data_IF_203593147243
#
_entry.id   IF_203593147243
#
_cell.length_a   1.000
_cell.length_b   1.000
_cell.length_c   1.000
_cell.angle_alpha   90.00
_cell.angle_beta   90.00
_cell.angle_gamma   90.00
#
_symmetry.space_group_name_H-M   'P 1'
#
loop_
_entity.id
_entity.type
_entity.pdbx_description
1 polymer ?
#
# COMPACT_ATOMS: atom_id res chain seq x y z
N UNK A 1 24.28 -25.36 1.76
CA UNK A 1 23.31 -25.73 0.89
C UNK A 1 22.44 -25.39 0.56
N UNK A 2 22.13 -24.76 -0.77
CA UNK A 2 20.66 -23.76 -0.93
C UNK A 2 19.45 -24.97 -0.57
N UNK A 3 18.82 -24.48 -0.35
CA UNK A 3 17.85 -25.42 0.26
C UNK A 3 16.25 -25.02 -0.55
N UNK A 4 16.07 -25.98 -1.88
CA UNK A 4 14.73 -25.50 -2.43
C UNK A 4 13.66 -26.00 -1.67
N UNK A 5 12.43 -25.93 -2.20
CA UNK A 5 11.44 -26.40 -1.55
C UNK A 5 10.12 -26.39 -2.80
N UNK A 6 9.38 -27.31 -2.91
CA UNK A 6 8.07 -27.14 -3.61
C UNK A 6 6.85 -27.45 -3.22
N UNK A 7 5.51 -26.66 -3.37
CA UNK A 7 4.51 -26.19 -3.20
C UNK A 7 3.20 -26.35 -3.94
N UNK A 8 2.30 -26.19 -3.77
CA UNK A 8 0.96 -25.88 -4.83
C UNK A 8 1.03 -24.30 -4.50
N UNK A 9 0.93 -23.41 -5.60
CA UNK A 9 0.51 -22.29 -5.56
C UNK A 9 -1.18 -22.24 -6.57
N UNK A 10 -1.71 -21.25 -6.03
CA UNK A 10 -3.62 -21.02 -5.71
C UNK A 10 -2.84 -19.54 -6.27
N UNK A 11 -3.48 -19.31 -7.35
CA UNK A 11 -4.06 -17.88 -7.69
C UNK A 11 -4.48 -17.37 -8.50
N UNK A 12 -5.14 -15.81 -8.28
CA UNK A 12 -6.34 -15.78 -8.89
C UNK A 12 -6.18 -15.06 -10.52
N UNK A 13 -7.00 -15.98 -11.17
CA UNK A 13 -7.25 -14.78 -12.41
C UNK A 13 -8.74 -14.29 -12.83
N UNK A 14 -8.45 -12.56 -13.02
CA UNK A 14 -9.83 -12.54 -13.69
C UNK A 14 -9.57 -11.16 -14.66
N UNK A 15 -10.30 -11.29 -15.64
CA UNK A 15 -10.11 -10.42 -16.88
C UNK A 15 -11.15 -8.85 -16.19
N UNK A 16 -10.71 -8.39 -15.49
CA UNK A 16 -11.69 -6.98 -15.18
C UNK A 16 -12.36 -7.07 -14.33
N UNK A 17 -13.07 -5.80 -13.79
CA UNK A 17 -13.56 -5.92 -12.74
C UNK A 17 -15.12 -6.31 -12.75
N UNK A 18 -15.39 -6.95 -13.84
CA UNK A 18 -17.08 -7.38 -14.28
C UNK A 18 -16.97 -8.59 -14.71
N UNK A 19 -15.65 -9.25 -14.75
CA UNK A 19 -15.51 -10.90 -15.21
C UNK A 19 -15.57 -11.50 -13.59
N UNK A 20 -16.02 -13.27 -13.85
CA UNK A 20 -15.94 -13.78 -12.50
C UNK A 20 -14.31 -14.07 -12.30
N UNK A 21 -13.94 -14.34 -10.76
CA UNK A 21 -12.44 -14.40 -10.67
C UNK A 21 -12.48 -16.18 -10.47
N UNK A 22 -11.66 -16.86 -10.73
CA UNK A 22 -11.23 -18.28 -10.03
C UNK A 22 -10.01 -18.42 -10.20
N UNK A 23 -9.29 -19.68 -9.07
CA UNK A 23 -8.17 -20.08 -8.98
C UNK A 23 -7.70 -20.82 -9.96
N UNK A 24 -6.40 -20.55 -10.89
CA UNK A 24 -5.55 -21.59 -11.32
C UNK A 24 -4.42 -21.97 -10.45
N UNK A 25 -4.16 -23.43 -10.22
CA UNK A 25 -3.34 -24.08 -8.84
C UNK A 25 -2.00 -24.83 -10.03
N UNK A 26 -1.28 -24.46 -9.66
CA UNK A 26 0.14 -25.13 -10.01
C UNK A 26 0.93 -25.57 -8.92
N UNK A 27 1.74 -26.38 -9.52
CA UNK A 27 2.72 -27.52 -8.76
C UNK A 27 4.12 -26.63 -8.81
N UNK A 28 4.49 -25.99 -7.87
CA UNK A 28 5.71 -25.53 -8.08
C UNK A 28 7.10 -25.92 -7.62
N UNK A 29 7.94 -26.51 -8.57
CA UNK A 29 8.90 -27.18 -8.04
C UNK A 29 10.17 -26.64 -7.65
N UNK A 30 11.11 -27.47 -6.52
CA UNK A 30 12.32 -27.35 -6.62
C UNK A 30 12.86 -25.67 -6.90
N UNK A 31 11.87 -24.89 -6.28
CA UNK A 31 11.99 -23.68 -6.05
C UNK A 31 13.06 -23.06 -4.81
N UNK A 32 14.38 -22.40 -5.32
CA UNK A 32 15.49 -22.23 -4.19
C UNK A 32 14.66 -20.99 -3.19
N UNK A 33 15.25 -21.29 -2.07
CA UNK A 33 14.53 -20.74 -0.89
C UNK A 33 14.97 -19.69 -0.58
N UNK A 34 16.12 -18.82 -1.38
CA UNK A 34 16.88 -17.58 -1.54
C UNK A 34 16.01 -16.60 -2.81
N UNK A 35 15.10 -17.31 -3.73
CA UNK A 35 14.20 -16.68 -4.65
C UNK A 35 13.20 -15.95 -4.01
N UNK A 36 13.29 -14.38 -4.20
CA UNK A 36 12.23 -13.61 -3.87
C UNK A 36 10.92 -13.86 -4.11
N UNK A 37 9.64 -13.96 -3.07
CA UNK A 37 8.12 -14.18 -4.20
C UNK A 37 8.13 -13.35 -5.49
N UNK A 38 8.74 -12.59 -5.83
CA UNK A 38 8.31 -11.80 -7.21
C UNK A 38 9.34 -12.81 -8.61
N UNK A 39 10.52 -12.70 -8.17
CA UNK A 39 10.99 -14.07 -8.71
C UNK A 39 10.44 -15.50 -9.02
N UNK A 40 9.96 -15.91 -8.17
CA UNK A 40 9.22 -17.00 -8.16
C UNK A 40 7.69 -16.61 -8.93
N UNK A 41 7.37 -15.68 -8.76
CA UNK A 41 6.04 -15.59 -10.20
C UNK A 41 6.59 -15.45 -11.46
N UNK A 42 7.91 -14.64 -11.86
CA UNK A 42 8.87 -14.66 -12.46
C UNK A 42 8.56 -16.41 -13.34
N UNK A 43 9.63 -17.07 -12.86
CA UNK A 43 9.88 -18.63 -12.56
C UNK A 43 8.04 -18.80 -13.78
N UNK A 44 6.99 -18.76 -12.69
CA UNK A 44 5.51 -19.30 -12.79
C UNK A 44 5.10 -18.53 -14.39
N UNK A 45 5.39 -17.64 -15.08
CA UNK A 45 5.34 -16.62 -15.87
C UNK A 45 6.02 -17.57 -17.04
N UNK A 46 6.87 -17.60 -16.75
CA UNK A 46 7.69 -18.49 -17.83
C UNK A 46 7.44 -19.94 -18.18
N UNK A 47 7.00 -21.08 -17.12
CA UNK A 47 6.42 -22.10 -17.48
C UNK A 47 5.28 -21.90 -18.12
N UNK A 48 4.47 -21.24 -17.63
CA UNK A 48 3.25 -20.91 -18.45
C UNK A 48 3.02 -20.57 -20.11
N UNK A 49 4.40 -19.35 -20.37
CA UNK A 49 4.78 -19.29 -21.65
C UNK A 49 5.09 -20.48 -22.22
N UNK A 50 5.91 -21.09 -22.11
CA UNK A 50 6.71 -22.55 -22.15
C UNK A 50 5.49 -23.00 -22.80
N UNK A 51 4.51 -23.41 -21.78
CA UNK A 51 3.44 -24.08 -22.33
C UNK A 51 2.41 -23.79 -23.32
N UNK A 52 2.11 -23.01 -23.55
CA UNK A 52 1.33 -21.81 -24.64
C UNK A 52 0.33 -21.30 -23.67
N UNK A 53 0.33 -21.08 -22.29
CA UNK A 53 -0.61 -20.32 -21.45
C UNK A 53 -0.14 -18.69 -21.17
N UNK A 54 -1.95 -18.29 -20.88
CA UNK A 54 -1.63 -16.93 -21.03
C UNK A 54 -0.69 -16.64 -19.66
N UNK A 55 0.46 -15.49 -19.29
CA UNK A 55 0.83 -15.30 -18.26
C UNK A 55 0.04 -14.63 -17.26
N UNK A 56 0.40 -14.79 -15.68
CA UNK A 56 0.04 -14.45 -14.64
C UNK A 56 0.12 -13.16 -14.50
N UNK A 57 -1.04 -11.78 -14.19
CA UNK A 57 -1.02 -10.75 -14.45
C UNK A 57 -0.91 -10.43 -13.20
N UNK A 58 0.61 -9.15 -12.70
CA UNK A 58 0.47 -8.27 -11.34
C UNK A 58 1.26 -7.07 -11.53
N UNK A 59 1.22 -6.49 -10.70
CA UNK A 59 2.01 -5.01 -10.80
C UNK A 59 3.28 -5.59 -10.04
N UNK A 60 4.56 -4.56 -10.01
CA UNK A 60 5.45 -4.65 -9.98
C UNK A 60 6.54 -4.05 -10.13
N UNK A 61 7.70 -3.13 -10.02
CA UNK A 61 8.55 -1.96 -10.03
C UNK A 61 9.90 -2.41 -9.63
N UNK A 62 10.03 -1.54 -8.60
CA UNK A 62 11.44 -0.73 -7.97
C UNK A 62 12.56 -2.83 -7.44
N UNK A 63 11.34 -3.71 -6.92
CA UNK A 63 11.78 -4.87 -6.43
C UNK A 63 12.65 -4.61 -5.17
N UNK A 64 13.19 -3.04 -4.59
CA UNK A 64 13.73 -2.92 -3.53
C UNK A 64 12.43 -1.92 -2.14
N UNK A 65 11.21 -2.20 -2.46
CA UNK A 65 10.17 -2.38 -1.22
C UNK A 65 10.04 -0.51 -0.69
N UNK A 66 10.23 -0.36 -2.46
CA UNK A 66 10.23 1.53 -1.78
C UNK A 66 8.90 2.07 -2.74
N UNK A 67 8.37 1.75 -3.79
CA UNK A 67 7.44 2.15 -4.94
C UNK A 67 6.17 1.79 -4.48
N UNK A 68 5.83 0.78 -4.08
CA UNK A 68 4.47 0.72 -3.01
C UNK A 68 3.73 -0.15 -4.42
N UNK A 69 4.05 -0.75 -5.75
CA UNK A 69 3.74 -1.65 -6.79
C UNK A 69 3.26 -2.74 -6.76
N UNK A 70 4.34 -3.79 -5.66
CA UNK A 70 3.72 -5.12 -5.44
C UNK A 70 2.37 -5.40 -4.84
N UNK A 71 1.44 -5.31 -5.47
CA UNK A 71 0.01 -5.41 -4.54
C UNK A 71 -0.27 -6.22 -4.66
N UNK A 72 -0.02 -7.65 -3.82
CA UNK A 72 -0.12 -8.87 -3.73
C UNK A 72 -1.01 -9.25 -2.55
N UNK A 73 -2.15 -9.99 -2.13
CA UNK A 73 -2.41 -10.51 -1.09
C UNK A 73 -2.28 -12.24 -0.77
N UNK A 74 -1.20 -12.62 -0.24
CA UNK A 74 -0.63 -13.64 0.32
C UNK A 74 -0.87 -14.38 1.40
N UNK A 75 -1.62 -15.58 1.10
CA UNK A 75 -2.36 -16.24 2.45
C UNK A 75 -2.67 -15.63 3.44
N UNK A 76 -3.81 -14.70 2.56
CA UNK A 76 -4.51 -13.79 3.50
C UNK A 76 -4.42 -12.65 4.37
N UNK A 77 -3.07 -12.60 4.08
CA UNK A 77 -2.54 -10.70 4.46
C UNK A 77 -1.82 -10.12 3.09
N UNK A 78 -2.03 -8.77 3.31
CA UNK A 78 -0.97 -7.76 2.81
C UNK A 78 0.24 -8.11 2.22
N UNK A 79 0.92 -7.93 0.92
CA UNK A 79 2.36 -8.62 0.72
C UNK A 79 2.88 -9.42 1.67
N UNK A 80 1.91 -10.60 2.59
CA UNK A 80 1.94 -12.03 2.58
C UNK A 80 2.51 -12.15 4.35
N UNK A 81 2.80 -12.86 4.80
CA UNK A 81 3.14 -13.33 5.93
C UNK A 81 3.93 -12.36 7.04
N UNK A 82 5.29 -11.76 6.14
CA UNK A 82 6.20 -10.51 6.66
C UNK A 82 5.71 -9.73 7.67
N UNK A 83 5.40 -9.53 8.64
CA UNK A 83 5.30 -8.04 8.98
C UNK A 83 6.11 -6.77 8.30
N UNK A 84 6.10 -5.87 8.00
CA UNK A 84 7.07 -4.68 8.00
C UNK A 84 7.51 -4.69 6.43
N UNK A 85 7.66 -5.98 5.67
CA UNK A 85 7.61 -5.74 4.31
C UNK A 85 6.75 -5.76 3.22
N UNK A 86 6.96 -5.80 2.08
CA UNK A 86 6.54 -5.69 0.64
C UNK A 86 6.78 -6.81 0.02
N UNK A 87 5.94 -7.07 -0.93
CA UNK A 87 6.00 -8.60 -1.55
C UNK A 87 7.44 -8.92 -2.31
N UNK A 88 7.59 -7.53 -2.57
CA UNK A 88 9.34 -7.43 -3.34
C UNK A 88 10.49 -8.11 -2.13
N UNK A 89 9.83 -7.71 -1.17
CA UNK A 89 10.90 -8.66 0.07
C UNK A 89 10.35 -9.29 0.49
N UNK A 90 9.45 -10.67 0.44
CA UNK A 90 9.01 -11.19 0.54
C UNK A 90 10.08 -12.40 0.27
N UNK A 91 10.28 -13.52 0.78
CA UNK A 91 11.34 -14.41 0.10
C UNK A 91 10.94 -16.08 0.20
N UNK A 92 11.20 -16.97 -0.41
CA UNK A 92 10.69 -18.25 -0.37
C UNK A 92 11.18 -18.94 0.89
N UNK A 93 12.29 -18.93 1.40
CA UNK A 93 12.42 -19.40 2.80
C UNK A 93 11.69 -19.11 4.18
N UNK A 94 10.31 -18.09 3.75
CA UNK A 94 8.94 -18.14 4.91
C UNK A 94 8.46 -19.30 4.22
N UNK A 95 8.34 -20.25 3.67
CA UNK A 95 7.58 -21.02 3.22
C UNK A 95 8.03 -22.52 3.48
N UNK A 96 7.68 -23.64 3.57
CA UNK A 96 7.98 -24.81 3.66
C UNK A 96 7.84 -25.56 2.50
N UNK A 97 8.41 -26.59 2.71
CA UNK A 97 7.85 -27.88 1.52
C UNK A 97 6.30 -28.23 1.91
N UNK A 98 5.76 -28.93 0.36
CA UNK A 98 4.81 -28.85 0.54
C UNK A 98 3.60 -27.94 0.74
N UNK A 99 3.91 -26.49 1.21
CA UNK A 99 2.59 -25.51 1.74
C UNK A 99 1.85 -25.42 0.43
N UNK A 100 0.39 -24.78 0.89
CA UNK A 100 -0.07 -24.36 -0.37
C UNK A 100 -0.37 -22.95 -0.07
N UNK A 101 0.00 -22.27 -1.12
CA UNK A 101 0.50 -20.68 -0.90
C UNK A 101 -1.06 -19.89 -2.05
N UNK A 102 -1.63 -19.13 -1.42
CA UNK A 102 -2.52 -18.55 -2.16
C UNK A 102 -2.56 -16.91 -2.33
N UNK A 103 -2.33 -16.58 -3.77
CA UNK A 103 -2.29 -15.57 -3.85
C UNK A 103 -3.45 -14.58 -5.02
N UNK A 104 -3.88 -13.14 -4.03
CA UNK A 104 -5.10 -12.67 -4.53
C UNK A 104 -4.52 -11.08 -4.95
N UNK A 105 -5.71 -10.69 -5.68
CA UNK A 105 -5.56 -8.96 -5.70
C UNK A 105 -5.90 -8.35 -4.28
N UNK A 106 -5.52 -6.97 -4.73
CA UNK A 106 -6.33 -6.41 -3.20
C UNK A 106 -7.91 -5.61 -3.80
N UNK A 107 -8.48 -6.69 -2.60
CA UNK A 107 -10.31 -6.57 -2.67
C UNK A 107 -10.54 -5.53 -2.07
N UNK A 108 -10.78 -4.09 -2.90
CA UNK A 108 -11.70 -3.06 -2.77
C UNK A 108 -12.29 -2.48 -3.60
N UNK A 109 -13.20 -2.07 -3.61
CA UNK A 109 -14.07 -1.05 -4.35
C UNK A 109 -13.46 -0.01 -5.07
N UNK A 110 -12.36 0.45 -4.30
CA UNK A 110 -11.91 1.67 -4.92
C UNK A 110 -10.66 1.26 -5.40
N UNK A 111 -10.40 0.32 -5.57
CA UNK A 111 -9.52 -0.78 -6.57
C UNK A 111 -9.83 -1.87 -7.35
N UNK A 112 -10.32 -1.31 -8.46
CA UNK A 112 -10.81 -2.32 -9.54
C UNK A 112 -9.93 -2.97 -10.31
N UNK A 113 -10.10 -4.36 -10.40
CA UNK A 113 -9.51 -4.95 -10.66
C UNK A 113 -9.14 -5.00 -12.13
N UNK A 114 -7.82 -4.02 -12.90
CA UNK A 114 -7.39 -4.76 -14.50
C UNK A 114 -7.65 -5.84 -15.27
N UNK A 115 -6.59 -6.82 -13.94
CA UNK A 115 -6.67 -8.28 -14.84
C UNK A 115 -5.61 -8.90 -13.78
N UNK A 116 -5.95 -9.91 -13.30
CA UNK A 116 -5.70 -10.70 -12.26
C UNK A 116 -5.53 -10.27 -10.98
N UNK A 117 -4.22 -10.18 -10.31
CA UNK A 117 -3.76 -9.50 -9.45
C UNK A 117 -3.72 -7.88 -9.51
N UNK A 118 -3.59 -7.26 -10.91
CA UNK A 118 -3.19 -5.84 -11.21
C UNK A 118 -4.35 -5.46 -10.77
N UNK A 119 -4.45 -4.32 -9.95
CA UNK A 119 -5.61 -3.14 -9.90
C UNK A 119 -5.31 -1.58 -9.96
N UNK A 120 -6.25 -1.16 -10.51
CA UNK A 120 -6.59 0.11 -10.42
C UNK A 120 -6.03 0.98 -9.13
N UNK A 121 -5.30 1.59 -9.14
CA UNK A 121 -4.84 2.46 -7.54
C UNK A 121 -5.04 4.00 -7.87
N UNK A 122 -5.05 4.68 -9.21
CA UNK A 122 -5.55 6.05 -9.56
C UNK A 122 -6.37 6.56 -8.66
N UNK A 123 -6.94 5.99 -7.87
CA UNK A 123 -7.78 6.65 -7.00
C UNK A 123 -6.98 7.32 -5.71
N UNK A 124 -5.95 6.67 -5.44
CA UNK A 124 -4.52 7.06 -4.65
C UNK A 124 -4.34 8.51 -5.37
N UNK A 125 -3.83 8.39 -6.31
CA UNK A 125 -3.01 9.57 -7.12
C UNK A 125 -4.22 11.07 -7.14
N UNK A 126 -5.48 10.66 -7.37
CA UNK A 126 -6.44 11.89 -7.00
C UNK A 126 -6.93 12.18 -5.49
N UNK A 127 -6.35 10.85 -4.59
CA UNK A 127 -6.32 11.87 -3.39
C UNK A 127 -5.03 12.54 -2.72
N UNK A 128 -3.75 12.26 -3.28
CA UNK A 128 -2.81 12.81 -3.63
C UNK A 128 -3.00 14.38 -3.89
N UNK A 129 -2.97 14.37 -5.39
CA UNK A 129 -3.72 15.44 -6.12
C UNK A 129 -4.53 16.63 -5.40
N UNK A 130 -5.51 16.23 -4.24
CA UNK A 130 -6.24 16.95 -3.56
C UNK A 130 -5.97 17.80 -2.36
N UNK A 131 -4.60 17.51 -2.25
CA UNK A 131 -3.97 18.16 -0.91
C UNK A 131 -2.62 17.50 -0.51
N UNK A 132 -1.88 16.21 -0.87
CA UNK A 132 -0.99 15.71 -0.59
C UNK A 132 0.74 16.50 -0.99
N UNK A 133 0.25 17.64 -1.33
CA UNK A 133 1.46 18.74 -1.50
C UNK A 133 1.73 19.54 -0.64
N UNK A 134 2.36 20.63 -0.81
CA UNK A 134 3.03 21.76 -0.58
C UNK A 134 3.20 22.47 -1.54
N UNK A 135 1.88 23.84 -1.27
CA UNK A 135 2.09 24.85 -2.52
C UNK A 135 3.42 25.90 -1.99
N UNK A 136 4.74 25.48 -2.94
CA UNK A 136 5.40 26.23 -2.57
C UNK A 136 5.53 27.58 -2.85
N UNK A 137 6.06 29.05 -1.84
CA UNK A 137 6.49 29.74 -2.55
C UNK A 137 7.52 29.72 -3.08
N UNK A 138 7.24 30.74 -4.35
CA UNK A 138 8.59 30.78 -5.54
C UNK A 138 9.66 31.57 -5.15
N UNK A 139 9.69 32.16 -4.09
CA UNK A 139 11.07 32.95 -3.44
C UNK A 139 11.90 32.23 -3.38
N UNK A 140 12.84 32.93 -2.27
CA UNK A 140 14.05 32.31 -1.87
C UNK A 140 13.84 31.27 -0.84
N UNK A 141 14.73 30.15 -0.48
CA UNK A 141 14.39 29.45 0.35
C UNK A 141 14.58 30.49 1.86
N UNK A 142 14.02 29.88 2.85
CA UNK A 142 14.40 30.66 4.04
C UNK A 142 15.53 29.88 4.92
N UNK A 143 16.43 31.01 5.19
CA UNK A 143 17.48 31.10 6.34
C UNK A 143 17.15 29.32 7.24
N UNK A 144 18.24 28.81 7.30
CA UNK A 144 18.18 27.37 8.09
C UNK A 144 17.55 28.09 9.43
N UNK A 145 17.02 27.02 10.44
CA UNK A 145 16.34 27.47 11.42
C UNK A 145 15.60 28.73 11.40
N UNK A 146 14.76 29.66 10.53
CA UNK A 146 14.16 30.65 10.60
C UNK A 146 13.02 30.27 11.39
N UNK A 147 12.60 29.26 11.38
CA UNK A 147 11.30 28.33 11.92
C UNK A 147 11.19 27.35 12.90
N UNK A 148 11.73 27.38 14.12
CA UNK A 148 12.36 26.06 14.63
C UNK A 148 11.01 24.77 15.26
N UNK A 149 11.56 23.93 15.20
CA UNK A 149 10.30 22.60 15.52
C UNK A 149 11.20 22.01 16.26
N UNK A 150 10.90 20.96 17.04
CA UNK A 150 11.47 19.92 18.10
C UNK A 150 11.33 19.16 17.03
N UNK A 151 13.02 18.25 18.05
CA UNK A 151 13.27 16.80 17.14
C UNK A 151 11.68 15.87 16.98
N UNK A 152 11.17 15.53 18.26
CA UNK A 152 10.38 14.36 18.10
C UNK A 152 9.52 15.38 16.90
N UNK A 153 8.54 16.39 17.27
CA UNK A 153 7.89 17.07 16.07
C UNK A 153 8.35 16.36 14.45
N UNK A 154 9.83 16.55 14.19
CA UNK A 154 10.29 16.25 12.76
C UNK A 154 10.35 15.07 12.65
N UNK A 155 10.76 13.99 13.31
CA UNK A 155 10.71 12.85 13.38
C UNK A 155 9.55 12.19 13.14
N UNK A 156 8.78 12.32 14.17
CA UNK A 156 6.92 11.92 14.15
C UNK A 156 6.66 12.61 12.51
N UNK A 157 6.70 13.71 11.84
CA UNK A 157 6.64 13.98 10.45
C UNK A 157 7.46 13.58 9.77
N UNK A 158 8.71 12.88 10.19
CA UNK A 158 9.44 12.17 9.04
C UNK A 158 8.60 10.54 8.92
N UNK A 159 8.61 9.73 10.17
CA UNK A 159 7.51 8.53 10.23
C UNK A 159 6.52 8.32 9.43
N UNK A 160 6.01 9.85 9.45
CA UNK A 160 4.80 9.69 8.59
C UNK A 160 4.93 9.80 6.84
N UNK A 161 6.26 10.14 6.67
CA UNK A 161 6.69 10.69 4.98
C UNK A 161 6.99 9.21 4.52
N UNK A 162 6.85 8.18 5.71
CA UNK A 162 7.47 6.85 5.02
C UNK A 162 6.53 5.79 4.21
N UNK A 163 4.87 6.57 4.15
CA UNK A 163 4.04 5.61 3.75
C UNK A 163 4.27 5.71 1.69
N UNK A 164 4.37 4.23 1.34
CA UNK A 164 4.80 4.23 -0.40
C UNK A 164 3.22 4.34 -1.04
N UNK A 165 2.41 4.36 -0.24
CA UNK A 165 0.96 4.58 -1.38
C UNK A 165 0.71 3.22 -1.80
N UNK A 166 1.31 2.18 -1.34
CA UNK A 166 1.15 0.91 -1.52
C UNK A 166 -0.74 0.05 -1.50
N UNK A 167 -1.16 0.81 -0.74
CA UNK A 167 -2.81 0.37 -0.72
C UNK A 167 -2.91 -1.26 0.57
N UNK A 168 -2.14 -1.88 1.12
CA UNK A 168 -2.00 -2.66 2.04
C UNK A 168 -2.65 -2.41 3.54
N UNK A 169 -3.10 -1.16 3.60
CA UNK A 169 -3.88 -0.36 5.01
C UNK A 169 -5.39 -0.41 3.71
N UNK A 170 -5.83 -0.29 2.94
CA UNK A 170 -7.16 -0.53 2.44
C UNK A 170 -7.60 -1.92 2.37
N UNK A 171 -6.40 -2.41 1.76
CA UNK A 171 -6.73 -4.31 1.15
C UNK A 171 -7.17 -4.80 2.96
N UNK A 172 -6.49 -4.42 3.83
CA UNK A 172 -6.73 -5.05 5.34
C UNK A 172 -7.49 -4.75 5.92
N UNK A 173 -8.26 -3.79 5.49
CA UNK A 173 -9.18 -2.90 6.22
C UNK A 173 -10.89 -3.62 5.99
N UNK A 174 -11.20 -4.27 6.74
CA UNK A 174 -12.69 -4.51 6.10
C UNK A 174 -14.13 -3.71 6.03
N UNK A 175 -13.70 -2.22 5.80
CA UNK A 175 -14.33 -1.66 5.61
C UNK A 175 -13.85 -1.09 4.12
N UNK A 176 -12.66 -1.20 3.80
CA UNK A 176 -11.87 -0.71 2.33
C UNK A 176 -11.50 1.36 2.86
N UNK A 177 -11.09 1.09 4.12
CA UNK A 177 -10.88 2.83 4.75
C UNK A 177 -9.67 3.12 4.11
N UNK A 178 -9.41 4.20 3.07
CA UNK A 178 -7.74 4.91 3.20
C UNK A 178 -7.56 6.06 4.17
N UNK A 179 -8.49 5.90 4.75
CA UNK A 179 -7.93 6.89 6.35
C UNK A 179 -6.31 6.67 7.04
N UNK A 180 -5.44 5.59 7.04
CA UNK A 180 -4.18 5.40 7.37
C UNK A 180 -3.54 6.45 5.99
N UNK A 181 -3.76 5.71 4.82
CA UNK A 181 -2.83 6.86 3.89
C UNK A 181 -3.24 8.07 3.80
N UNK A 182 -4.57 8.50 3.94
CA UNK A 182 -4.79 10.27 4.13
C UNK A 182 -3.83 10.72 5.16
N UNK A 183 -4.16 10.33 6.57
CA UNK A 183 -3.50 10.39 7.13
C UNK A 183 -2.30 10.79 7.62
N UNK A 184 -1.38 9.89 6.89
CA UNK A 184 0.00 9.66 6.98
C UNK A 184 0.45 11.02 6.20
N UNK A 185 -0.14 11.90 5.32
CA UNK A 185 0.31 12.77 4.60
C UNK A 185 -0.44 14.09 5.25
N UNK A 186 -1.53 14.11 5.75
CA UNK A 186 -1.73 15.16 6.54
C UNK A 186 -0.93 15.42 7.68
N UNK A 187 -0.74 14.29 8.11
CA UNK A 187 0.04 14.18 9.65
C UNK A 187 1.12 15.07 9.47
N UNK A 188 2.33 14.34 8.12
CA UNK A 188 3.33 14.96 7.83
C UNK A 188 3.00 16.50 7.41
N UNK A 189 2.24 17.39 7.00
CA UNK A 189 2.61 18.50 7.28
C UNK A 189 1.44 19.57 8.00
N UNK A 190 1.06 18.91 8.63
CA UNK A 190 0.03 19.37 9.68
C UNK A 190 1.78 19.51 10.86
N UNK A 191 2.55 18.38 11.27
CA UNK A 191 3.86 18.76 12.15
C UNK A 191 4.66 19.64 11.69
N UNK A 192 4.97 19.96 10.18
CA UNK A 192 6.10 20.80 9.37
C UNK A 192 5.44 21.45 9.18
N UNK A 193 6.27 23.19 9.38
CA UNK A 193 6.35 24.76 9.37
C UNK A 193 5.55 24.97 7.99
N UNK A 194 6.00 24.10 6.70
CA UNK A 194 5.72 24.59 5.55
C UNK A 194 4.31 24.08 4.92
N UNK A 195 3.70 22.90 5.70
CA UNK A 195 2.46 22.56 5.17
C UNK A 195 1.46 23.15 6.52
N UNK A 196 1.66 23.80 7.39
CA UNK A 196 0.59 24.34 8.26
C UNK A 196 0.03 25.38 7.90
N UNK A 197 0.47 26.36 6.94
CA UNK A 197 -0.57 27.63 6.15
C UNK A 197 -1.75 26.84 5.41
N UNK A 198 -1.55 25.87 5.07
CA UNK A 198 -2.69 24.91 4.14
C UNK A 198 -3.39 23.64 4.81
N UNK A 199 -2.59 23.50 6.47
CA UNK A 199 -3.54 22.15 6.79
C UNK A 199 -4.82 22.07 7.02
N UNK A 200 -5.66 23.43 7.17
CA UNK A 200 -7.19 23.26 7.29
C UNK A 200 -7.59 22.55 5.62
N UNK A 201 -7.29 23.29 4.96
CA UNK A 201 -7.29 22.82 3.28
C UNK A 201 -7.26 21.50 2.83
N UNK A 202 -6.05 21.69 2.90
CA UNK A 202 -5.99 19.66 2.97
C UNK A 202 -6.71 18.42 3.32
N UNK A 203 -6.71 19.11 5.09
CA UNK A 203 -7.44 18.20 5.59
C UNK A 203 -8.71 18.24 4.92
N UNK A 204 -9.37 18.96 4.83
CA UNK A 204 -10.70 18.78 4.24
C UNK A 204 -10.86 18.41 2.68
N UNK A 205 -9.92 18.61 1.89
CA UNK A 205 -10.11 18.17 0.71
C UNK A 205 -9.49 17.25 0.53
N UNK A 206 -8.58 16.29 0.89
CA UNK A 206 -8.11 14.80 0.63
C UNK A 206 -9.42 13.54 1.61
N UNK A 207 -9.47 14.51 2.93
CA UNK A 207 -10.92 13.62 3.26
C UNK A 207 -12.10 13.88 2.37
N UNK A 208 -12.43 14.83 1.76
CA UNK A 208 -13.66 14.96 1.35
C UNK A 208 -13.60 13.24 -0.17
N UNK A 209 -12.20 13.98 -0.97
CA UNK A 209 -11.87 13.38 -2.53
C UNK A 209 -11.82 11.60 -1.49
N UNK A 210 -11.39 11.33 -0.88
CA UNK A 210 -11.68 10.07 -0.33
C UNK A 210 -12.65 9.33 -0.23
N UNK A 211 -13.74 10.30 0.42
CA UNK A 211 -15.45 10.07 0.50
C UNK A 211 -15.88 9.43 -1.00
N UNK A 212 -15.68 10.90 -1.78
CA UNK A 212 -15.95 10.70 -2.85
C UNK A 212 -15.56 9.68 -3.55
N UNK A 213 -14.12 9.27 -3.90
CA UNK A 213 -13.77 8.10 -4.39
C UNK A 213 -14.34 6.90 -3.95
N UNK A 214 -15.07 6.78 -2.98
CA UNK A 214 -16.11 5.20 -2.44
C UNK A 214 -15.03 4.65 -1.57
N UNK A 215 -13.89 5.32 -0.78
CA UNK A 215 -13.51 4.28 0.72
C UNK A 215 -14.58 4.91 1.69
N UNK A 216 -14.16 3.21 2.26
CA UNK A 216 -15.14 3.31 3.37
C UNK A 216 -14.46 3.85 4.78
N UNK A 217 -15.58 3.94 5.74
CA UNK A 217 -15.48 4.47 7.13
C UNK A 217 -14.14 3.14 8.30
N UNK A 218 -13.76 4.62 8.58
CA UNK A 218 -12.50 3.54 9.84
C UNK A 218 -13.61 3.52 10.57
N UNK A 219 -13.56 2.51 11.31
CA UNK A 219 -14.06 1.60 12.42
C UNK A 219 -12.95 1.71 13.64
N UNK A 220 -11.78 2.23 13.43
CA UNK A 220 -10.54 2.36 14.42
C UNK A 220 -9.81 0.22 14.63
N UNK A 221 -9.71 -0.71 13.75
CA UNK A 221 -9.73 -1.64 13.93
C UNK A 221 -8.09 -1.97 13.75
N UNK A 222 -7.34 -1.20 13.65
CA UNK A 222 -6.11 -1.14 13.56
C UNK A 222 -5.45 -2.39 12.76
N UNK A 223 -6.25 -2.97 11.98
CA UNK A 223 -5.43 -3.84 10.54
C UNK A 223 -4.73 -3.15 10.16
N UNK A 224 -4.94 -2.06 9.81
CA UNK A 224 -4.29 -1.35 8.60
C UNK A 224 -2.66 -0.77 9.02
N UNK A 225 -2.68 -0.54 10.09
CA UNK A 225 -1.52 -0.22 10.99
C UNK A 225 -0.59 -1.93 11.35
N UNK A 226 -1.14 -2.76 11.80
CA UNK A 226 -0.58 -4.61 11.79
C UNK A 226 0.13 -4.60 10.17
N UNK A 227 -1.00 -4.47 9.23
CA UNK A 227 -0.07 -5.03 7.90
C UNK A 227 0.74 -3.96 6.90
N UNK A 228 1.06 -2.66 7.69
CA UNK A 228 1.50 -1.78 7.14
C UNK A 228 3.13 -1.92 6.91
N UNK A 229 3.79 -2.16 5.39
CA UNK A 229 5.14 -2.46 5.58
C UNK A 229 6.31 -1.71 5.96
N UNK A 230 5.29 0.15 6.18
CA UNK A 230 6.39 0.67 6.72
C UNK A 230 5.59 1.38 7.99
N UNK A 231 5.33 0.77 8.66
CA UNK A 231 4.85 0.72 10.33
C UNK A 231 4.32 2.31 10.42
N UNK A 232 3.35 2.63 9.59
CA UNK A 232 2.46 3.97 9.66
C UNK A 232 1.60 3.81 11.16
N UNK A 233 1.84 4.75 11.82
CA UNK A 233 1.19 4.45 13.17
C UNK A 233 -0.84 4.76 13.33
N UNK A 234 -1.47 4.29 13.72
CA UNK A 234 -2.76 4.85 13.35
C UNK A 234 -2.93 5.91 14.39
N UNK A 235 -1.90 6.69 15.36
CA UNK A 235 -1.97 7.45 16.05
C UNK A 235 -2.30 9.22 14.47
N UNK A 236 -2.01 9.19 13.43
CA UNK A 236 -2.37 9.33 12.40
C UNK A 236 -3.51 9.64 11.99
N UNK A 237 -4.60 8.93 12.44
CA UNK A 237 -5.69 8.59 12.15
C UNK A 237 -6.03 10.15 12.79
N UNK A 238 -5.94 9.74 14.14
CA UNK A 238 -6.41 10.70 15.11
C UNK A 238 -5.77 12.21 14.85
N UNK A 239 -5.18 12.62 14.57
CA UNK A 239 -4.30 13.85 14.12
C UNK A 239 -5.13 14.12 12.67
N UNK A 240 -5.40 13.54 12.04
CA UNK A 240 -6.31 13.71 11.05
C UNK A 240 -7.47 14.41 11.39
N UNK A 241 -8.57 13.18 12.04
CA UNK A 241 -9.45 13.97 13.07
C UNK A 241 -9.63 14.93 13.59
N UNK A 242 -8.56 15.17 14.28
CA UNK A 242 -7.96 16.82 15.16
C UNK A 242 -8.22 17.75 14.14
N UNK A 243 -7.46 17.72 13.03
CA UNK A 243 -7.57 18.62 11.57
C UNK A 243 -8.32 18.93 10.95
N UNK A 244 -8.94 17.95 10.71
CA UNK A 244 -10.50 18.06 9.71
C UNK A 244 -11.38 18.77 10.71
N UNK A 245 -11.68 18.37 12.07
CA UNK A 245 -12.29 19.28 13.17
C UNK A 245 -12.22 20.97 13.13
N UNK A 246 -10.69 21.23 13.49
CA UNK A 246 -10.25 22.19 13.16
C UNK A 246 -10.78 23.07 12.18
N UNK A 247 -10.53 22.50 10.98
CA UNK A 247 -11.01 23.01 9.39
C UNK A 247 -12.18 23.19 9.71
N UNK A 248 -13.21 22.61 10.21
CA UNK A 248 -14.44 22.61 9.67
C UNK A 248 -15.40 23.65 11.13
N UNK A 249 -14.61 24.04 11.90
CA UNK A 249 -14.95 24.95 13.15
C UNK A 249 -14.34 25.91 12.63
N UNK A 250 -13.35 26.42 11.38
CA UNK A 250 -12.67 27.77 11.47
C UNK A 250 -13.25 27.86 9.93
N UNK A 251 -14.55 27.36 9.63
CA UNK A 251 -15.34 28.22 8.62
C UNK A 251 -16.92 28.82 9.08
#
# INVERSE_FOLDING_TARGET
>A
MEKNISFTLKFCRQNGPQAEGHFDTREMKDIPTDTSFLEMLDILNEQLIDEGQEPFVFDHDCREGICGMCSLYINGHPHGPNTGATTCQLYMRKFNDGDVITVEPWRSAAFPIIKDCMVDRGAFDKIMQAGGYVSVRTGQAQDANAILISKEAADEAMDCATCIGCGACVAACKNGSAMLFVSSKVSQFALLPQGRPEAAKRAKAMVMKMEELGFGNCTNTRACEAECPKHESISNIARLNREFIKAKLAD
#
